data_IF_045451363713
#
_entry.id   IF_045451363713
#
_cell.length_a   1.000
_cell.length_b   1.000
_cell.length_c   1.000
_cell.angle_alpha   90.00
_cell.angle_beta   90.00
_cell.angle_gamma   90.00
#
_symmetry.space_group_name_H-M   'P 1'
#
loop_
_entity.id
_entity.type
_entity.pdbx_description
1 polymer ?
#
# COMPACT_ATOMS: atom_id res chain seq x y z
N UNK A 1 3.46 4.05 -7.60
CA UNK A 1 3.02 4.52 -6.04
C UNK A 1 4.03 4.58 -4.67
N UNK A 2 3.63 5.71 -4.02
CA UNK A 2 4.34 6.22 -2.68
C UNK A 2 3.51 5.59 -1.76
N UNK A 3 4.42 4.97 -0.90
CA UNK A 3 4.27 4.33 0.46
C UNK A 3 5.07 5.12 1.63
N UNK A 4 4.01 6.24 2.14
CA UNK A 4 4.80 7.06 3.18
C UNK A 4 4.85 6.78 4.90
N UNK A 5 5.72 6.51 5.46
CA UNK A 5 6.17 6.72 6.95
C UNK A 5 5.51 7.88 7.34
N UNK A 6 4.79 7.84 7.34
CA UNK A 6 3.78 9.48 8.13
C UNK A 6 4.01 9.70 9.63
N UNK A 7 4.92 8.85 10.15
CA UNK A 7 5.26 9.24 11.27
C UNK A 7 6.37 10.09 11.42
N UNK A 8 7.38 10.37 9.85
CA UNK A 8 8.41 11.08 10.15
C UNK A 8 8.01 11.98 8.63
N UNK A 9 6.97 11.58 7.80
CA UNK A 9 7.15 12.82 6.82
C UNK A 9 5.14 13.16 6.23
N UNK A 10 5.35 14.12 5.68
CA UNK A 10 4.01 15.09 5.50
C UNK A 10 3.40 14.10 4.23
N UNK A 11 2.58 13.37 3.81
CA UNK A 11 2.17 13.29 2.52
C UNK A 11 1.95 14.33 1.33
N UNK A 12 1.48 15.44 1.58
CA UNK A 12 1.31 16.48 0.73
C UNK A 12 3.07 16.64 -0.19
N UNK A 13 3.81 16.04 0.61
CA UNK A 13 5.23 16.20 0.38
C UNK A 13 5.35 14.89 -2.04
N UNK A 14 4.12 14.46 -1.12
CA UNK A 14 4.02 13.61 -2.99
C UNK A 14 3.67 14.58 -4.24
N UNK A 15 3.08 15.96 -3.62
CA UNK A 15 2.81 17.08 -5.29
C UNK A 15 3.93 17.38 -5.42
N UNK A 16 5.13 17.96 -4.76
CA UNK A 16 6.23 18.55 -5.57
C UNK A 16 6.60 17.57 -6.10
N UNK A 17 6.76 16.83 -6.66
CA UNK A 17 7.49 16.18 -7.59
C UNK A 17 6.47 15.88 -9.18
N UNK A 18 6.99 16.58 -10.13
CA UNK A 18 5.93 17.03 -11.70
C UNK A 18 7.31 16.03 -12.99
N UNK A 19 6.50 15.64 -13.78
CA UNK A 19 7.32 15.33 -15.02
C UNK A 19 8.17 17.07 -15.37
N UNK A 20 8.76 17.06 -16.34
CA UNK A 20 9.61 18.41 -15.77
C UNK A 20 9.08 19.21 -17.47
N UNK A 21 8.47 18.12 -18.52
CA UNK A 21 8.04 19.10 -19.77
C UNK A 21 6.73 18.82 -19.81
N UNK A 22 6.06 17.87 -19.24
CA UNK A 22 4.16 18.08 -19.02
C UNK A 22 3.99 18.54 -17.82
N UNK A 23 4.46 18.66 -16.91
CA UNK A 23 3.92 19.04 -15.17
C UNK A 23 3.41 17.94 -14.94
N UNK A 24 3.11 17.09 -15.13
CA UNK A 24 2.52 16.02 -14.50
C UNK A 24 2.84 15.04 -13.40
N UNK A 25 2.12 15.26 -12.10
CA UNK A 25 2.53 14.31 -10.93
C UNK A 25 3.39 12.87 -11.79
N UNK A 26 4.31 12.79 -10.59
CA UNK A 26 4.57 11.61 -10.72
C UNK A 26 4.28 10.26 -10.15
N UNK A 27 3.62 10.83 -8.56
CA UNK A 27 2.72 9.83 -8.05
C UNK A 27 1.28 10.29 -8.11
N UNK A 28 0.50 8.30 -8.40
CA UNK A 28 -0.40 8.77 -8.65
C UNK A 28 -1.51 7.99 -7.16
N UNK A 29 -0.29 7.21 -6.26
CA UNK A 29 -0.99 6.50 -5.15
C UNK A 29 -0.22 6.65 -3.73
N UNK A 30 -0.82 7.32 -2.67
CA UNK A 30 -0.23 7.35 -1.89
C UNK A 30 -0.63 6.20 -0.73
N UNK A 31 0.16 5.67 0.11
CA UNK A 31 -0.34 4.92 0.84
C UNK A 31 0.19 5.50 2.49
N UNK A 32 -0.73 5.79 2.94
CA UNK A 32 -0.65 6.27 4.68
C UNK A 32 0.04 5.16 5.24
N UNK A 33 1.17 5.20 5.84
CA UNK A 33 1.85 4.06 6.62
C UNK A 33 2.11 4.53 7.80
N UNK A 34 1.45 3.97 8.72
CA UNK A 34 0.72 2.62 8.46
C UNK A 34 -0.46 2.75 9.55
N UNK A 35 -1.54 2.48 9.49
CA UNK A 35 -2.51 1.81 10.50
C UNK A 35 -2.34 0.44 10.66
N UNK A 36 -2.46 -0.06 11.80
CA UNK A 36 -2.21 -1.44 12.30
C UNK A 36 -3.10 -2.19 12.53
N UNK A 37 -3.24 -3.64 12.36
CA UNK A 37 -4.19 -4.55 12.87
C UNK A 37 -3.70 -5.15 14.43
N UNK A 38 -4.89 -5.00 15.29
CA UNK A 38 -4.72 -5.34 16.46
C UNK A 38 -5.38 -6.42 17.29
N UNK A 39 -5.73 -7.13 18.39
CA UNK A 39 -6.33 -7.95 18.90
C UNK A 39 -6.99 -7.66 20.38
N UNK A 40 -7.90 -7.10 20.55
CA UNK A 40 -8.32 -7.35 21.55
C UNK A 40 -8.85 -8.33 22.30
N UNK A 41 -7.86 -8.44 23.36
CA UNK A 41 -8.16 -9.69 24.03
C UNK A 41 -9.51 -10.01 25.41
N UNK A 42 -9.60 -8.66 25.26
CA UNK A 42 -11.12 -8.92 26.58
C UNK A 42 -12.26 -9.29 25.71
N UNK A 43 -12.61 -9.26 24.60
CA UNK A 43 -13.56 -9.12 23.67
C UNK A 43 -13.37 -10.44 22.64
N UNK A 44 -12.19 -10.53 22.21
CA UNK A 44 -11.50 -11.58 21.32
C UNK A 44 -11.94 -11.40 19.88
N UNK A 45 -11.98 -10.00 19.98
CA UNK A 45 -11.96 -9.36 18.27
C UNK A 45 -10.58 -8.61 17.98
N UNK A 46 -10.52 -8.49 16.68
CA UNK A 46 -9.91 -7.89 15.73
C UNK A 46 -9.80 -6.12 15.56
N UNK A 47 -9.27 -5.39 15.41
CA UNK A 47 -9.84 -4.06 15.30
C UNK A 47 -8.54 -3.30 14.65
N UNK A 48 -8.71 -2.71 13.29
CA UNK A 48 -7.83 -1.21 13.47
C UNK A 48 -7.45 0.02 14.19
N UNK A 49 -6.24 -0.58 14.38
CA UNK A 49 -5.59 0.77 15.28
C UNK A 49 -5.11 2.20 14.75
N UNK A 50 -5.17 3.15 14.78
CA UNK A 50 -4.03 4.24 13.86
C UNK A 50 -3.39 5.02 15.16
N UNK A 51 -2.47 4.92 14.96
CA UNK A 51 -1.70 5.83 15.89
C UNK A 51 -1.58 7.20 15.69
N UNK A 52 -1.40 8.11 16.69
CA UNK A 52 -1.59 9.29 16.66
C UNK A 52 -1.35 10.09 15.56
N UNK A 53 -0.08 10.18 14.42
CA UNK A 53 0.10 10.68 13.27
C UNK A 53 -0.79 9.96 12.13
N UNK A 54 -1.22 8.58 12.17
CA UNK A 54 -2.69 8.50 11.47
C UNK A 54 -3.61 8.87 11.47
N UNK A 55 -3.95 8.78 13.13
CA UNK A 55 -5.01 9.36 13.30
C UNK A 55 -5.33 10.98 13.04
N UNK A 56 -4.33 11.74 13.34
CA UNK A 56 -4.20 13.33 12.69
C UNK A 56 -4.58 13.26 11.49
N UNK A 57 -4.05 12.43 10.96
CA UNK A 57 -4.18 13.32 9.09
C UNK A 57 -5.70 12.66 8.67
N UNK A 58 -6.23 11.38 9.31
CA UNK A 58 -7.89 11.31 8.79
C UNK A 58 -8.24 12.19 9.91
N UNK A 59 -8.28 13.01 10.86
CA UNK A 59 -8.81 13.77 11.42
C UNK A 59 -8.97 15.73 10.98
N UNK A 60 -7.50 15.45 10.16
CA UNK A 60 -7.17 17.02 9.99
C UNK A 60 -7.33 16.62 7.80
N UNK A 61 -8.20 15.32 7.27
CA UNK A 61 -8.25 15.23 6.28
C UNK A 61 -8.25 16.84 5.09
N UNK A 62 -9.21 17.70 5.08
CA UNK A 62 -9.53 18.62 4.51
C UNK A 62 -7.62 19.07 4.39
N UNK A 63 -6.97 19.31 5.18
CA UNK A 63 -5.83 19.98 5.18
C UNK A 63 -4.59 18.75 4.55
N UNK A 64 -4.42 17.29 4.81
CA UNK A 64 -3.91 16.85 3.85
C UNK A 64 -4.15 15.82 2.92
N UNK A 65 -5.34 15.19 2.87
CA UNK A 65 -5.82 14.07 2.03
C UNK A 65 -6.25 14.53 0.59
N UNK A 66 -7.16 15.67 1.04
CA UNK A 66 -8.18 16.38 -0.45
C UNK A 66 -7.51 16.88 -0.96
N UNK A 67 -6.37 18.18 -1.12
CA UNK A 67 -5.00 18.12 -1.81
C UNK A 67 -4.87 17.55 -2.62
N UNK A 68 -4.27 16.17 -1.61
CA UNK A 68 -4.04 15.00 -3.00
C UNK A 68 -4.91 14.49 -3.90
N UNK A 69 -6.41 14.20 -3.40
CA UNK A 69 -7.31 13.83 -4.30
C UNK A 69 -7.97 14.99 -5.53
N UNK A 70 -7.74 15.80 -4.81
CA UNK A 70 -8.27 17.13 -6.27
C UNK A 70 -7.29 17.38 -7.03
N UNK A 71 -5.83 16.18 -7.45
CA UNK A 71 -5.08 16.14 -7.82
C UNK A 71 -4.94 14.95 -8.71
N UNK A 72 -6.13 14.22 -8.55
CA UNK A 72 -5.86 12.57 -8.96
C UNK A 72 -5.56 11.39 -8.30
N UNK A 73 -4.79 11.88 -6.91
CA UNK A 73 -3.88 11.03 -6.29
C UNK A 73 -5.09 9.78 -6.09
N UNK A 74 -4.70 8.56 -5.34
CA UNK A 74 -5.57 8.05 -4.96
C UNK A 74 -5.16 7.68 -3.15
N UNK A 75 -5.77 7.98 -2.07
CA UNK A 75 -5.21 7.80 -0.29
C UNK A 75 -5.92 6.33 -0.55
N UNK A 76 -5.02 6.35 -0.08
CA UNK A 76 -4.80 4.65 0.97
C UNK A 76 -4.49 4.20 2.10
N UNK A 77 -4.95 3.55 2.88
CA UNK A 77 -4.78 3.16 4.29
C UNK A 77 -3.54 2.22 4.65
N UNK A 78 -2.63 2.13 4.81
CA UNK A 78 -1.70 0.90 5.10
C UNK A 78 -2.27 0.14 6.32
N UNK A 79 -2.40 -1.14 6.50
CA UNK A 79 -2.40 -2.14 7.49
C UNK A 79 -1.82 -2.74 7.31
N UNK A 80 -0.68 -2.49 8.86
CA UNK A 80 0.45 -3.08 9.03
C UNK A 80 0.17 -3.84 10.90
N UNK A 81 0.91 -5.42 11.00
CA UNK A 81 0.69 -5.59 12.08
C UNK A 81 1.44 -5.14 12.83
N UNK A 82 1.40 -5.14 13.81
CA UNK A 82 1.95 -4.04 15.57
C UNK A 82 2.39 -4.72 16.46
N UNK A 83 3.38 -5.86 16.37
CA UNK A 83 4.15 -6.45 17.37
C UNK A 83 2.74 -7.30 18.36
N UNK A 84 1.89 -7.12 17.95
CA UNK A 84 0.43 -8.18 18.75
C UNK A 84 0.02 -9.49 18.02
N UNK A 85 -0.73 -10.25 18.44
CA UNK A 85 -1.22 -11.54 17.60
C UNK A 85 -1.92 -11.86 16.98
N UNK A 86 -2.82 -10.63 16.20
CA UNK A 86 -3.17 -10.04 14.88
C UNK A 86 -2.57 -9.85 14.09
N UNK A 87 -2.93 -10.32 12.79
CA UNK A 87 -1.83 -9.61 11.47
C UNK A 87 -3.03 -10.54 10.76
N UNK A 88 -3.08 -10.00 9.25
CA UNK A 88 -3.63 -9.77 7.94
C UNK A 88 -4.01 -11.40 7.28
N UNK A 89 -2.81 -12.31 7.75
CA UNK A 89 -2.37 -13.95 6.98
C UNK A 89 -2.90 -14.81 7.80
N UNK A 90 -3.46 -14.43 9.29
CA UNK A 90 -4.11 -15.97 10.38
C UNK A 90 -5.45 -15.41 10.77
N UNK A 91 -6.39 -14.51 10.11
CA UNK A 91 -7.54 -14.11 10.30
C UNK A 91 -8.86 -15.49 10.41
N UNK A 92 -9.54 -16.08 10.98
CA UNK A 92 -10.22 -17.41 10.82
C UNK A 92 -11.60 -16.46 9.74
N UNK A 93 -12.08 -16.80 9.33
CA UNK A 93 -13.41 -16.50 8.34
C UNK A 93 -14.21 -15.38 8.84
N UNK A 94 -14.44 -15.09 10.36
CA UNK A 94 -15.54 -14.63 10.72
C UNK A 94 -15.05 -13.16 11.13
N UNK A 95 -13.45 -13.51 11.88
CA UNK A 95 -12.71 -12.37 11.98
C UNK A 95 -12.49 -11.64 10.78
N UNK A 96 -11.88 -12.00 9.28
CA UNK A 96 -11.64 -11.68 8.32
C UNK A 96 -13.09 -10.72 8.03
N UNK A 97 -14.39 -11.18 8.27
CA UNK A 97 -15.93 -10.58 7.76
C UNK A 97 -15.97 -9.33 8.75
N UNK A 98 -15.77 -9.49 9.62
CA UNK A 98 -15.75 -8.33 10.84
C UNK A 98 -14.69 -7.38 10.84
N UNK A 99 -13.99 -7.84 10.63
CA UNK A 99 -12.15 -6.55 9.80
C UNK A 99 -12.29 -5.84 8.58
N UNK A 100 -13.25 -6.46 7.58
CA UNK A 100 -13.87 -5.85 6.97
C UNK A 100 -14.89 -4.93 6.45
N UNK A 101 -15.65 -5.31 7.87
CA UNK A 101 -16.38 -4.09 7.79
C UNK A 101 -16.15 -2.87 8.49
N UNK A 102 -15.31 -3.10 9.48
CA UNK A 102 -14.13 -2.44 9.99
C UNK A 102 -13.80 -1.09 9.18
N UNK A 103 -13.11 -1.71 8.35
CA UNK A 103 -12.29 -1.33 7.24
C UNK A 103 -12.73 -0.05 6.32
N UNK A 104 -14.63 -1.13 5.63
CA UNK A 104 -15.45 -0.07 4.94
C UNK A 104 -15.63 0.95 5.63
N UNK A 105 -16.47 0.63 7.17
CA UNK A 105 -16.30 1.76 8.14
C UNK A 105 -15.68 3.59 8.28
N UNK A 106 -14.02 2.75 7.98
CA UNK A 106 -12.71 4.03 8.13
C UNK A 106 -12.88 4.36 6.77
N UNK A 107 -12.82 3.72 5.90
CA UNK A 107 -12.47 4.37 4.29
C UNK A 107 -13.98 5.24 4.25
N UNK A 108 -15.34 4.78 4.30
CA UNK A 108 -16.26 5.87 4.13
C UNK A 108 -16.28 6.69 4.92
N UNK A 109 -15.86 6.63 6.48
CA UNK A 109 -15.40 7.73 7.17
C UNK A 109 -15.00 9.02 6.90
N UNK A 110 -13.33 8.62 6.07
CA UNK A 110 -12.21 9.38 5.84
C UNK A 110 -12.30 9.47 4.22
N UNK A 111 -13.43 9.19 3.65
CA UNK A 111 -13.19 9.23 2.23
C UNK A 111 -11.47 8.42 1.69
N UNK A 112 -11.36 7.74 2.35
CA UNK A 112 -9.83 6.91 1.83
C UNK A 112 -10.91 5.67 0.40
N UNK A 113 -9.39 5.68 -0.60
CA UNK A 113 -9.80 5.14 -2.35
C UNK A 113 -9.31 3.32 -1.89
N UNK A 114 -8.89 3.03 -0.68
CA UNK A 114 -8.59 1.63 -0.48
C UNK A 114 -7.70 1.36 0.74
N UNK A 115 -7.70 0.31 0.87
CA UNK A 115 -6.72 -0.84 1.60
C UNK A 115 -5.25 -0.96 1.16
N UNK A 116 -4.36 -1.17 1.90
CA UNK A 116 -2.93 -1.88 1.52
C UNK A 116 -2.14 -2.89 2.66
N UNK A 117 -2.23 -4.08 2.61
CA UNK A 117 -1.80 -5.02 3.54
C UNK A 117 -0.12 -5.44 3.94
N UNK A 118 0.03 -5.16 4.83
CA UNK A 118 1.78 -5.48 4.77
C UNK A 118 1.77 -6.65 6.13
N UNK A 119 1.74 -7.49 6.15
CA UNK A 119 1.87 -8.43 7.06
C UNK A 119 3.74 -8.66 7.68
N UNK A 120 3.90 -8.12 8.47
CA UNK A 120 5.49 -7.89 8.95
C UNK A 120 5.18 -7.53 10.31
N UNK A 121 6.04 -8.19 11.49
CA UNK A 121 6.34 -7.65 12.59
C UNK A 121 4.93 -8.69 13.37
N UNK A 122 4.11 -9.39 13.12
CA UNK A 122 2.91 -10.03 14.01
C UNK A 122 4.06 -11.35 14.96
N UNK A 123 3.47 -11.36 15.55
CA UNK A 123 3.40 -12.56 17.31
C UNK A 123 2.36 -13.87 17.11
N UNK A 124 2.08 -14.13 15.34
CA UNK A 124 1.12 -15.31 14.79
C UNK A 124 1.30 -15.86 15.87
N UNK A 125 2.02 -16.18 16.81
CA UNK A 125 2.06 -17.60 17.60
C UNK A 125 1.01 -17.89 18.70
N UNK A 126 0.72 -16.52 19.21
CA UNK A 126 -0.34 -16.09 20.10
C UNK A 126 -1.38 -15.82 20.13
N UNK A 127 -1.70 -15.93 18.37
CA UNK A 127 -3.62 -15.95 18.16
C UNK A 127 -3.99 -17.24 18.77
N UNK A 128 -5.29 -16.97 18.88
CA UNK A 128 -6.42 -17.67 19.66
C UNK A 128 -6.61 -18.37 18.14
N UNK A 129 -6.32 -20.17 18.17
CA UNK A 129 -6.84 -20.75 17.33
C UNK A 129 -5.50 -20.61 15.85
N UNK A 130 -4.78 -20.60 16.52
CA UNK A 130 -3.58 -20.14 15.25
C UNK A 130 -3.34 -21.51 14.32
N UNK A 131 -3.63 -21.62 13.33
CA UNK A 131 -2.85 -22.73 12.15
C UNK A 131 -1.34 -22.37 11.30
N UNK A 132 -1.06 -22.65 10.87
CA UNK A 132 -0.15 -22.53 9.62
C UNK A 132 -0.79 -22.35 8.90
N UNK A 133 -2.13 -22.01 8.85
CA UNK A 133 -2.58 -22.04 7.26
C UNK A 133 -3.10 -20.20 7.00
N UNK A 134 -2.52 -19.79 5.91
CA UNK A 134 -2.54 -18.22 5.60
C UNK A 134 -3.88 -18.21 4.67
N UNK A 135 -4.32 -17.50 5.80
CA UNK A 135 -6.30 -16.99 5.26
C UNK A 135 -5.92 -15.74 4.59
N UNK A 136 -4.78 -14.92 3.69
CA UNK A 136 -5.34 -13.51 3.41
C UNK A 136 -5.70 -13.30 2.28
N UNK A 137 -5.89 -14.93 1.50
CA UNK A 137 -7.15 -14.25 0.14
C UNK A 137 -8.51 -13.97 0.83
N UNK A 138 -9.16 -14.84 1.77
CA UNK A 138 -10.47 -14.45 2.70
C UNK A 138 -10.43 -13.28 3.06
N UNK A 139 -9.46 -13.02 3.27
CA UNK A 139 -9.32 -11.19 4.13
C UNK A 139 -9.67 -10.34 2.52
N UNK A 140 -8.92 -10.20 1.60
CA UNK A 140 -9.30 -9.60 0.71
C UNK A 140 -9.91 -9.83 -0.46
N UNK A 141 -11.18 -11.36 -0.01
CA UNK A 141 -12.41 -11.44 -0.62
C UNK A 141 -13.53 -10.78 -0.28
N UNK A 142 -13.21 -11.19 1.62
CA UNK A 142 -14.35 -10.19 2.16
C UNK A 142 -14.15 -8.61 2.20
N UNK A 143 -12.87 -8.00 1.97
CA UNK A 143 -13.09 -6.46 1.48
C UNK A 143 -13.17 -6.45 0.56
N UNK A 144 -13.26 -7.02 -0.52
CA UNK A 144 -14.03 -6.48 -2.14
C UNK A 144 -15.20 -6.55 -1.78
N UNK A 145 -16.44 -8.05 -1.11
CA UNK A 145 -17.30 -7.86 -0.62
C UNK A 145 -18.26 -6.51 -0.26
N UNK A 146 -17.45 -6.19 0.57
CA UNK A 146 -17.90 -4.88 1.22
C UNK A 146 -17.58 -3.55 0.63
N UNK A 147 -16.06 -3.78 -0.06
CA UNK A 147 -16.30 -2.52 -0.91
C UNK A 147 -15.48 -2.77 -2.56
N UNK A 148 -16.88 -2.84 -3.47
CA UNK A 148 -16.60 -3.44 -4.27
C UNK A 148 -15.27 -2.34 -5.37
N UNK A 149 -15.63 -1.05 -5.29
CA UNK A 149 -14.72 -0.11 -5.46
C UNK A 149 -13.60 0.37 -5.51
N UNK A 150 -12.83 -0.16 -4.33
CA UNK A 150 -11.61 0.20 -3.26
C UNK A 150 -10.34 -0.52 -3.77
N UNK A 151 -9.44 0.21 -3.95
CA UNK A 151 -7.90 -0.43 -4.33
C UNK A 151 -7.89 -1.62 -3.28
N UNK A 152 -7.84 -2.56 -3.29
CA UNK A 152 -7.16 -3.74 -2.29
C UNK A 152 -5.92 -3.93 -3.12
N UNK A 153 -4.33 -3.79 -2.14
CA UNK A 153 -3.33 -3.67 -2.47
C UNK A 153 -2.57 -4.92 -1.58
N UNK A 154 -1.77 -5.34 -1.71
CA UNK A 154 -1.04 -6.33 -1.24
C UNK A 154 0.38 -6.37 -1.76
N UNK A 155 1.28 -6.22 -0.59
CA UNK A 155 2.80 -6.27 -0.64
C UNK A 155 3.27 -7.33 -0.37
N UNK A 156 3.95 -7.64 -1.36
CA UNK A 156 4.30 -9.71 -1.66
C UNK A 156 5.82 -9.35 -0.76
N UNK A 157 5.13 -9.48 0.87
CA UNK A 157 6.12 -9.95 1.10
C UNK A 157 5.78 -11.30 2.79
N UNK A 158 6.32 -11.93 3.45
CA UNK A 158 5.61 -13.20 4.10
C UNK A 158 4.43 -13.81 4.21
N UNK A 159 3.70 -13.53 4.65
CA UNK A 159 2.27 -14.00 4.11
C UNK A 159 1.43 -13.57 3.41
N UNK A 160 2.11 -12.33 2.91
CA UNK A 160 0.74 -11.71 1.94
C UNK A 160 1.69 -11.79 0.63
N UNK A 161 2.93 -12.72 0.43
CA UNK A 161 3.18 -12.97 -1.16
C UNK A 161 2.61 -13.43 -2.06
N UNK A 162 1.31 -14.02 -1.73
CA UNK A 162 0.26 -15.05 -2.62
C UNK A 162 -0.97 -14.93 -1.82
N UNK A 163 -1.84 -15.15 -3.28
CA UNK A 163 -3.45 -15.36 -3.18
C UNK A 163 -3.67 -16.64 -3.73
N UNK A 164 -4.62 -17.36 -2.83
CA UNK A 164 -5.43 -18.22 -3.62
C UNK A 164 -6.92 -17.75 -4.38
N UNK A 165 -7.62 -18.52 -4.68
CA UNK A 165 -8.95 -18.80 -5.03
C UNK A 165 -9.79 -18.80 -3.67
N UNK A 166 -10.78 -17.76 -3.69
CA UNK A 166 -11.97 -17.83 -2.78
C UNK A 166 -13.28 -18.19 -3.20
N UNK A 167 -14.03 -19.31 -2.91
CA UNK A 167 -15.74 -19.50 -3.49
C UNK A 167 -15.42 -18.81 -4.83
N UNK A 168 -14.71 -19.65 -5.59
CA UNK A 168 -14.50 -19.41 -6.98
C UNK A 168 -14.14 -18.24 -7.68
N UNK A 169 -13.97 -17.26 -7.00
CA UNK A 169 -12.89 -16.64 -7.52
C UNK A 169 -11.86 -16.23 -7.53
N UNK A 170 -10.75 -15.93 -8.49
CA UNK A 170 -9.70 -15.52 -8.64
C UNK A 170 -8.93 -14.53 -7.80
N UNK A 171 -7.82 -14.53 -7.25
CA UNK A 171 -7.16 -13.45 -6.72
C UNK A 171 -7.32 -12.29 -7.28
N UNK A 172 -7.33 -12.20 -8.93
CA UNK A 172 -7.50 -11.22 -9.56
C UNK A 172 -9.13 -10.63 -9.93
N UNK A 173 -9.90 -11.20 -9.09
CA UNK A 173 -11.01 -11.01 -9.09
C UNK A 173 -11.32 -9.30 -7.49
N UNK A 174 -10.27 -10.16 -6.78
CA UNK A 174 -10.83 -9.37 -5.76
C UNK A 174 -9.46 -8.92 -4.62
N UNK A 175 -8.16 -8.85 -5.38
CA UNK A 175 -7.12 -8.22 -5.41
C UNK A 175 -6.91 -6.97 -6.66
N UNK A 176 -6.57 -5.72 -6.34
CA UNK A 176 -6.36 -4.63 -7.43
C UNK A 176 -5.24 -4.40 -7.49
N UNK A 177 -4.00 -4.57 -6.61
CA UNK A 177 -2.72 -4.75 -7.10
C UNK A 177 -1.66 -5.34 -6.05
N UNK A 178 -1.00 -6.48 -6.10
CA UNK A 178 -0.17 -7.08 -6.13
C UNK A 178 1.53 -5.71 -6.15
N UNK A 179 2.01 -5.99 -4.88
CA UNK A 179 3.44 -5.12 -5.10
C UNK A 179 5.02 -5.64 -4.69
N UNK A 180 5.36 -5.78 -5.53
CA UNK A 180 6.69 -6.45 -5.36
C UNK A 180 7.63 -5.51 -4.25
N UNK A 181 8.38 -6.33 -3.25
CA UNK A 181 9.06 -6.57 -2.13
C UNK A 181 10.32 -5.50 -2.74
N UNK A 182 11.10 -4.87 -2.28
CA UNK A 182 12.13 -4.10 -2.64
C UNK A 182 13.66 -4.61 -2.22
N UNK A 183 13.33 -6.28 -1.66
CA UNK A 183 14.41 -6.82 -0.88
C UNK A 183 14.36 -8.16 -1.14
N UNK A 184 13.48 -8.75 -2.18
CA UNK A 184 13.21 -9.77 -2.21
C UNK A 184 12.27 -10.08 -3.47
N UNK A 185 11.76 -11.16 -4.21
CA UNK A 185 11.34 -11.47 -5.54
C UNK A 185 10.43 -12.00 -5.61
N UNK A 186 9.22 -11.93 -6.00
CA UNK A 186 8.23 -12.74 -6.01
C UNK A 186 7.45 -12.94 -6.91
N UNK A 187 7.23 -13.92 -7.75
CA UNK A 187 6.58 -14.15 -9.27
C UNK A 187 5.24 -13.74 -8.94
N UNK A 188 5.01 -12.54 -9.03
CA UNK A 188 3.42 -11.93 -8.66
C UNK A 188 2.15 -12.70 -10.25
N UNK A 189 2.98 -12.89 -11.13
CA UNK A 189 1.87 -13.86 -12.25
C UNK A 189 1.24 -15.47 -11.89
N UNK A 190 2.47 -16.15 -11.26
CA UNK A 190 1.67 -16.86 -10.11
C UNK A 190 1.59 -16.74 -8.73
N UNK A 191 2.00 -16.05 -8.21
CA UNK A 191 1.53 -15.77 -7.12
C UNK A 191 0.08 -15.19 -6.72
N UNK A 192 -0.35 -14.91 -7.71
CA UNK A 192 -1.67 -13.61 -7.65
C UNK A 192 -2.61 -14.51 -9.12
N UNK A 193 -2.96 -15.31 -9.06
CA UNK A 193 -3.34 -15.33 -10.43
C UNK A 193 -4.52 -15.23 -11.00
N UNK A 194 -4.76 -14.59 -11.98
CA UNK A 194 -6.07 -13.78 -12.76
C UNK A 194 -5.95 -12.61 -12.55
N UNK A 195 -4.75 -11.98 -11.93
CA UNK A 195 -4.15 -10.26 -11.76
C UNK A 195 -3.87 -9.55 -13.21
N UNK A 196 -4.26 -8.50 -13.66
CA UNK A 196 -3.70 -8.37 -14.94
C UNK A 196 -2.15 -7.85 -14.65
N UNK A 197 -1.57 -7.65 -15.57
CA UNK A 197 0.21 -7.27 -15.53
C UNK A 197 -0.01 -5.34 -14.94
N UNK A 198 -1.13 -4.48 -15.02
CA UNK A 198 -1.48 -3.82 -15.07
C UNK A 198 -1.62 -3.22 -13.69
N UNK A 199 -1.88 -4.58 -12.94
CA UNK A 199 -2.37 -4.50 -11.10
C UNK A 199 -0.96 -4.97 -10.64
N UNK A 200 0.21 -5.37 -11.35
CA UNK A 200 1.32 -5.70 -10.89
C UNK A 200 2.44 -4.54 -10.73
N UNK A 201 2.34 -4.31 -9.32
CA UNK A 201 3.62 -3.18 -9.21
C UNK A 201 5.12 -4.06 -9.17
N UNK A 202 5.79 -4.10 -10.22
CA UNK A 202 6.85 -5.05 -10.23
C UNK A 202 8.29 -5.09 -9.52
N UNK A 203 8.51 -3.69 -9.37
CA UNK A 203 9.42 -3.27 -8.37
C UNK A 203 9.38 -2.30 -7.34
N UNK A 204 9.76 -2.31 -5.94
CA UNK A 204 9.73 -1.29 -5.10
C UNK A 204 11.06 -1.16 -4.46
N UNK A 205 10.99 0.62 -4.78
CA UNK A 205 12.55 0.94 -3.98
C UNK A 205 12.33 1.52 -2.74
N UNK A 206 13.46 1.69 -1.72
CA UNK A 206 13.34 2.41 -0.67
C UNK A 206 14.39 3.28 -0.65
N UNK A 207 13.36 5.10 -0.91
CA UNK A 207 14.33 6.05 -1.32
C UNK A 207 15.26 6.49 0.25
N UNK A 208 15.04 6.19 1.48
CA UNK A 208 16.00 6.90 2.25
C UNK A 208 17.05 6.06 2.83
N UNK A 209 17.08 4.62 2.22
CA UNK A 209 18.60 3.69 2.48
C UNK A 209 19.01 3.44 1.56
N UNK A 210 18.23 3.60 0.33
CA UNK A 210 19.30 4.12 -1.25
C UNK A 210 18.73 2.84 -1.46
N UNK A 211 18.11 2.19 -1.44
CA UNK A 211 17.60 0.70 -2.67
C UNK A 211 16.87 1.31 -3.50
N UNK A 212 17.44 1.33 -4.71
CA UNK A 212 16.49 1.93 -6.14
C UNK A 212 16.63 1.18 -7.22
N UNK A 213 15.94 1.13 -7.80
CA UNK A 213 15.63 0.50 -9.02
C UNK A 213 16.73 1.03 -9.98
N UNK A 214 17.14 0.41 -11.50
CA UNK A 214 17.48 1.08 -12.55
C UNK A 214 16.88 1.41 -13.29
N UNK A 215 17.36 2.21 -14.18
CA UNK A 215 16.61 2.31 -15.89
C UNK A 215 16.45 1.54 -16.40
N UNK A 216 17.01 0.51 -16.22
CA UNK A 216 17.35 -0.99 -17.12
C UNK A 216 16.06 -1.68 -16.81
N UNK A 217 15.87 -1.78 -15.56
CA UNK A 217 14.83 -2.38 -15.28
C UNK A 217 13.50 -1.71 -14.89
N UNK A 218 13.43 -0.18 -15.00
CA UNK A 218 12.79 0.40 -15.27
C UNK A 218 11.57 -0.02 -17.03
N UNK A 219 12.72 0.57 -17.50
CA UNK A 219 12.09 -0.12 -18.81
C UNK A 219 11.74 -1.16 -18.91
N UNK A 220 12.35 -2.80 -18.49
CA UNK A 220 11.81 -3.57 -18.80
C UNK A 220 10.39 -3.74 -18.09
N UNK A 221 10.13 -3.41 -16.97
CA UNK A 221 8.38 -3.14 -16.48
C UNK A 221 7.46 -2.84 -17.41
N UNK A 222 7.97 -1.49 -18.24
CA UNK A 222 7.47 -0.82 -19.04
C UNK A 222 6.95 -1.61 -20.44
N UNK A 223 8.37 -2.28 -20.96
CA UNK A 223 8.25 -3.09 -22.08
C UNK A 223 7.25 -4.85 -22.14
N UNK A 224 7.44 -4.65 -20.71
CA UNK A 224 6.54 -6.25 -20.24
C UNK A 224 4.98 -5.65 -20.26
N UNK A 225 4.34 -4.67 -19.75
CA UNK A 225 3.26 -4.00 -19.45
C UNK A 225 3.28 -4.35 -17.89
N UNK A 226 3.87 -4.18 -17.23
CA UNK A 226 3.22 -3.70 -15.83
C UNK A 226 3.13 -3.10 -15.32
N UNK A 227 2.31 -2.52 -14.32
CA UNK A 227 1.68 -1.28 -13.87
C UNK A 227 2.32 0.01 -13.19
N UNK A 228 3.76 -0.60 -12.85
CA UNK A 228 4.48 0.22 -12.15
C UNK A 228 5.50 -0.12 -11.25
N UNK A 229 5.87 1.10 -10.53
CA UNK A 229 6.67 0.90 -8.86
C UNK A 229 6.32 1.58 -8.14
N UNK A 230 6.47 1.01 -7.08
CA UNK A 230 6.91 1.73 -5.52
C UNK A 230 7.74 2.59 -5.29
N UNK A 231 7.75 3.28 -4.08
CA UNK A 231 8.32 3.73 -3.42
C UNK A 231 8.45 4.19 -2.15
N UNK A 232 9.03 3.55 -1.53
CA UNK A 232 9.26 3.85 0.23
C UNK A 232 9.79 4.89 0.90
N UNK A 233 9.58 5.75 2.00
CA UNK A 233 10.16 6.39 2.54
C UNK A 233 10.76 7.84 1.61
N UNK A 234 9.52 8.27 1.17
CA UNK A 234 9.51 9.71 0.47
C UNK A 234 10.04 10.69 1.36
N UNK A 235 10.86 11.43 2.00
CA UNK A 235 11.41 12.30 2.99
C UNK A 235 11.78 13.86 2.18
N UNK A 236 11.32 14.58 2.64
CA UNK A 236 12.07 16.14 2.47
C UNK A 236 12.94 16.26 2.37
N UNK A 237 13.80 15.93 2.97
CA UNK A 237 14.96 16.45 3.99
C UNK A 237 15.88 16.08 2.59
N UNK A 238 15.74 15.20 1.68
CA UNK A 238 16.64 14.57 0.93
C UNK A 238 16.19 14.68 -0.51
N UNK A 239 16.87 15.45 -1.41
CA UNK A 239 16.70 15.46 -3.03
C UNK A 239 16.87 14.32 -3.72
N UNK A 240 15.37 13.57 -4.21
CA UNK A 240 15.02 12.25 -4.96
C UNK A 240 15.00 12.53 -6.01
N UNK A 241 15.80 13.64 -6.71
CA UNK A 241 15.14 13.95 -8.17
C UNK A 241 15.84 12.93 -9.06
N UNK A 242 17.02 12.54 -8.84
CA UNK A 242 17.72 11.73 -10.05
C UNK A 242 17.36 10.18 -9.75
N UNK A 243 16.75 10.14 -8.42
CA UNK A 243 16.11 8.82 -8.46
C UNK A 243 14.79 8.61 -8.87
N UNK A 244 14.21 9.73 -9.13
CA UNK A 244 12.56 9.43 -9.52
C UNK A 244 13.30 9.34 -11.27
N UNK A 245 14.30 9.93 -11.90
CA UNK A 245 14.36 9.78 -12.55
C UNK A 245 14.64 8.49 -13.28
N UNK A 246 15.52 7.46 -12.80
CA UNK A 246 15.73 6.09 -12.63
C UNK A 246 14.07 5.71 -13.46
N UNK A 247 12.59 6.29 -12.73
CA UNK A 247 11.85 5.57 -12.80
C UNK A 247 11.50 6.41 -14.23
N UNK A 248 11.40 8.03 -14.14
CA UNK A 248 10.51 8.99 -14.78
C UNK A 248 10.66 8.76 -16.12
N UNK A 249 11.83 8.99 -16.77
CA UNK A 249 12.34 8.72 -17.95
C UNK A 249 11.90 7.36 -18.50
N UNK A 250 12.33 5.94 -18.06
CA UNK A 250 11.45 5.12 -18.59
C UNK A 250 10.13 4.94 -18.69
N UNK A 251 9.20 5.14 -17.88
CA UNK A 251 7.89 5.06 -17.84
C UNK A 251 7.57 6.58 -19.27
N UNK A 252 8.11 7.85 -18.76
CA UNK A 252 7.50 9.04 -19.34
C UNK A 252 7.99 9.64 -20.88
N UNK A 253 9.61 9.35 -20.85
CA UNK A 253 9.95 9.85 -21.52
C UNK A 253 10.99 11.02 -21.06
N UNK A 254 10.31 11.46 -20.13
CA UNK A 254 10.50 12.93 -19.18
C UNK A 254 11.33 12.92 -17.56
N UNK A 255 12.31 13.86 -17.36
CA UNK A 255 12.83 14.16 -16.19
C UNK A 255 11.97 14.50 -15.28
N UNK A 256 11.81 14.49 -13.79
CA UNK A 256 11.55 14.84 -12.79
C UNK A 256 11.96 16.21 -12.25
N UNK A 257 11.04 16.84 -12.05
CA UNK A 257 11.33 17.89 -11.24
C UNK A 257 10.93 18.46 -9.85
N UNK A 258 11.50 18.91 -9.22
CA UNK A 258 11.28 19.10 -7.64
C UNK A 258 10.77 20.67 -7.72
N UNK A 259 9.12 20.46 -7.09
CA UNK A 259 8.88 21.92 -6.90
C UNK A 259 8.36 23.00 -5.77
N UNK A 260 8.71 21.83 -4.64
CA UNK A 260 8.69 22.54 -3.56
C UNK A 260 9.08 21.40 -2.14
N UNK A 261 8.58 21.65 -1.10
CA UNK A 261 8.92 20.93 -0.03
C UNK A 261 7.51 20.86 0.91
N UNK A 262 7.18 19.46 1.60
CA UNK A 262 6.50 19.55 2.98
C UNK A 262 6.59 18.97 4.00
N UNK A 263 7.08 19.69 5.18
CA UNK A 263 7.77 19.14 6.41
C UNK A 263 6.63 18.28 7.16
N UNK A 264 6.74 17.81 7.91
CA UNK A 264 5.63 17.60 8.98
C UNK A 264 5.38 18.64 9.90
N UNK A 265 4.47 18.97 9.85
CA UNK A 265 3.75 19.46 10.73
C UNK A 265 2.81 19.52 11.77
N UNK A 266 2.78 18.67 12.39
CA UNK A 266 1.86 18.33 13.56
C UNK A 266 2.92 17.36 14.75
#
# INVERSE_FOLDING_TARGET
VSCMEVNDANPLHNLCYTLKESGKLVIDQVILFSGNINYNAETGEVYNYNNENVQHLLDNRQKYLVPLQQKGIKVILGILCNHDRACCTHLGDEAARKFARELKAKLEAYELDGVFFDDEYCNRGDYPGFTTYNNFSRLCYEVRKVMPNALIQAYAYSGTSSCGPVEGMQPGEFVTQAIQDYGRYYDLERDYPGLPKSGMIQASSEFARGSIISQSRARQIVTDGYGGTMIFSLNPNNGYVYRFNNITIPFYGEETVQTGSYAKDW
#
